data_IF_403835082780
#
_entry.id   IF_403835082780
#
_cell.length_a   1.000
_cell.length_b   1.000
_cell.length_c   1.000
_cell.angle_alpha   90.00
_cell.angle_beta   90.00
_cell.angle_gamma   90.00
#
_symmetry.space_group_name_H-M   'P 1'
#
loop_
_entity.id
_entity.type
_entity.pdbx_description
1 polymer ?
#
# COMPACT_ATOMS: atom_id res chain seq x y z
N UNK A 1 5.52 6.93 25.36
CA UNK A 1 5.02 7.81 24.33
C UNK A 1 6.27 6.55 23.03
N UNK A 2 5.72 5.55 22.71
CA UNK A 2 6.86 4.63 22.30
C UNK A 2 7.32 5.51 21.15
N UNK A 3 8.14 5.44 20.70
CA UNK A 3 9.78 5.30 19.74
C UNK A 3 9.42 4.04 18.34
N UNK A 4 9.55 4.31 17.31
CA UNK A 4 9.47 3.87 16.59
C UNK A 4 10.17 4.24 14.99
N UNK A 5 11.33 3.16 14.90
CA UNK A 5 12.24 3.79 13.64
C UNK A 5 11.70 2.74 12.46
N UNK A 6 11.42 3.29 11.61
CA UNK A 6 10.94 2.20 10.34
C UNK A 6 12.61 2.60 8.80
N UNK A 7 12.61 1.35 8.48
CA UNK A 7 14.11 1.52 7.67
C UNK A 7 13.66 1.08 6.58
N UNK A 8 13.56 2.04 5.63
CA UNK A 8 13.08 1.96 3.87
C UNK A 8 11.64 2.70 4.23
N UNK A 9 11.45 3.88 3.15
CA UNK A 9 9.88 4.31 2.93
C UNK A 9 9.58 3.85 1.77
N UNK A 10 9.58 2.78 1.66
CA UNK A 10 8.59 2.10 0.30
C UNK A 10 7.01 2.14 0.52
N UNK A 11 6.49 1.18 -0.12
CA UNK A 11 4.87 1.24 0.22
C UNK A 11 5.18 0.64 1.39
N UNK A 12 5.29 -0.81 1.68
CA UNK A 12 5.39 -1.16 2.89
C UNK A 12 5.82 -0.50 4.24
N UNK A 13 7.09 0.10 4.31
CA UNK A 13 7.48 0.92 5.37
C UNK A 13 6.81 2.25 5.36
N UNK A 14 6.40 2.51 4.69
CA UNK A 14 4.73 3.99 4.35
C UNK A 14 4.05 3.84 5.49
N UNK A 15 3.42 2.34 5.24
CA UNK A 15 1.95 2.05 5.36
C UNK A 15 2.18 1.41 7.60
N UNK A 16 3.61 1.03 7.32
CA UNK A 16 3.67 0.74 8.61
C UNK A 16 4.04 1.81 9.64
N UNK A 17 4.31 3.23 9.13
CA UNK A 17 4.56 4.07 9.57
C UNK A 17 3.23 4.84 9.87
N UNK A 18 2.50 4.81 9.36
CA UNK A 18 0.25 5.50 9.15
C UNK A 18 0.44 4.34 10.84
N UNK A 19 0.46 3.04 10.27
CA UNK A 19 -0.12 2.23 11.28
C UNK A 19 0.70 2.33 12.80
N UNK A 20 1.49 2.73 13.04
CA UNK A 20 2.67 2.94 14.18
C UNK A 20 1.93 4.35 14.42
N UNK A 21 2.00 5.28 13.58
CA UNK A 21 1.58 6.60 14.44
C UNK A 21 0.08 6.54 14.36
N UNK A 22 -0.90 6.26 13.95
CA UNK A 22 -2.25 6.48 14.38
C UNK A 22 -2.35 5.49 15.77
N UNK A 23 -1.76 4.35 16.41
CA UNK A 23 -1.18 4.20 18.05
C UNK A 23 -1.03 4.75 18.85
N UNK A 24 -0.07 6.02 18.32
CA UNK A 24 0.44 6.89 19.07
C UNK A 24 1.61 6.92 19.33
N UNK A 25 2.74 5.98 18.41
CA UNK A 25 3.93 5.87 18.37
C UNK A 25 4.60 7.57 17.93
N UNK A 26 5.98 7.93 18.15
CA UNK A 26 6.45 8.69 17.55
C UNK A 26 7.44 8.32 16.07
N UNK A 27 6.82 8.63 15.36
CA UNK A 27 7.59 7.78 13.87
C UNK A 27 8.29 8.37 13.29
N UNK A 28 9.65 7.71 12.90
CA UNK A 28 10.62 8.24 11.67
C UNK A 28 10.90 7.19 11.00
N UNK A 29 11.37 7.21 9.75
CA UNK A 29 11.33 6.71 8.65
C UNK A 29 12.79 6.89 7.92
N UNK A 30 13.59 6.18 7.63
CA UNK A 30 14.86 6.39 7.33
C UNK A 30 14.77 5.87 5.47
N UNK A 31 14.94 6.60 5.04
CA UNK A 31 15.21 6.21 3.49
C UNK A 31 16.44 6.81 2.60
N UNK A 32 16.81 5.49 2.15
CA UNK A 32 18.25 5.87 1.61
C UNK A 32 18.45 6.61 0.03
N UNK A 33 17.05 6.61 -0.46
CA UNK A 33 16.77 7.85 -1.48
C UNK A 33 16.24 9.15 -1.81
N UNK A 34 16.46 10.19 -2.03
CA UNK A 34 16.03 11.19 -2.01
C UNK A 34 14.59 11.43 -1.68
N UNK A 35 13.51 10.50 -2.21
CA UNK A 35 12.34 10.64 -1.66
C UNK A 35 11.52 9.18 -1.50
N UNK A 36 10.71 9.24 -0.43
CA UNK A 36 10.14 7.94 -0.16
C UNK A 36 9.48 7.39 -1.10
N UNK A 37 8.68 5.83 -1.55
CA UNK A 37 7.91 5.98 -2.57
C UNK A 37 8.11 5.88 -3.59
N UNK A 38 9.92 5.85 -3.98
CA UNK A 38 10.16 5.85 -5.33
C UNK A 38 9.82 4.85 -6.05
N UNK A 39 9.63 3.60 -5.94
CA UNK A 39 9.68 2.31 -6.42
C UNK A 39 7.32 2.34 -6.91
N UNK A 40 6.77 2.97 -6.11
CA UNK A 40 5.29 3.63 -6.36
C UNK A 40 5.03 4.43 -7.47
N UNK A 41 5.90 5.15 -7.83
CA UNK A 41 6.09 6.27 -8.95
C UNK A 41 6.26 5.99 -10.29
N UNK A 42 7.40 4.52 -9.98
CA UNK A 42 7.65 3.65 -11.43
C UNK A 42 6.56 2.87 -11.58
N UNK A 43 5.33 2.30 -10.64
CA UNK A 43 4.18 1.33 -10.71
C UNK A 43 3.49 1.71 -11.97
N UNK A 44 2.98 0.25 -12.96
CA UNK A 44 1.99 1.28 -14.00
C UNK A 44 1.92 1.73 -14.61
N UNK A 45 3.40 1.87 -15.29
CA UNK A 45 3.54 2.66 -16.42
C UNK A 45 3.66 4.05 -15.96
N UNK A 46 4.42 4.53 -14.59
CA UNK A 46 4.29 5.47 -14.19
C UNK A 46 2.60 6.19 -13.19
N UNK A 47 2.06 5.50 -13.66
CA UNK A 47 0.47 5.87 -13.52
C UNK A 47 -0.06 5.08 -11.39
N UNK A 48 0.91 4.25 -11.15
CA UNK A 48 0.52 3.98 -9.75
C UNK A 48 -0.51 2.86 -9.86
N UNK A 49 0.03 1.69 -10.06
CA UNK A 49 -0.99 0.46 -9.31
C UNK A 49 -0.77 0.33 -8.03
N UNK A 50 -1.94 1.02 -7.30
CA UNK A 50 -2.27 0.45 -6.13
C UNK A 50 -2.48 -0.56 -5.58
N UNK A 51 -3.49 -1.36 -6.14
CA UNK A 51 -3.67 -2.58 -5.69
C UNK A 51 -4.57 -3.02 -6.90
N UNK A 52 -5.27 -4.04 -6.55
CA UNK A 52 -6.82 -5.29 -7.45
C UNK A 52 -8.24 -4.75 -7.10
N UNK A 53 -8.95 -4.97 -7.76
CA UNK A 53 -10.22 -4.96 -7.08
C UNK A 53 -10.99 -5.94 -6.59
N UNK A 54 -10.26 -6.95 -7.41
CA UNK A 54 -11.36 -8.28 -7.18
C UNK A 54 -11.44 -8.87 -5.81
N UNK A 55 -11.82 -10.17 -6.04
CA UNK A 55 -11.98 -10.84 -4.63
C UNK A 55 -10.48 -11.26 -3.97
N UNK A 56 -10.75 -11.33 -2.43
CA UNK A 56 -9.61 -11.40 -1.66
C UNK A 56 -8.63 -12.94 -2.12
N UNK A 57 -9.77 -13.85 -2.65
CA UNK A 57 -9.20 -15.22 -2.73
C UNK A 57 -8.81 -15.23 -3.86
N UNK A 58 -9.42 -14.45 -5.11
CA UNK A 58 -8.24 -14.60 -6.15
C UNK A 58 -6.90 -13.91 -5.94
N UNK A 59 -7.15 -12.74 -5.61
CA UNK A 59 -5.90 -11.87 -5.29
C UNK A 59 -4.83 -12.84 -4.83
N UNK A 60 -4.64 -13.77 -3.56
CA UNK A 60 -3.76 -14.66 -3.10
C UNK A 60 -4.03 -15.47 -4.33
N UNK A 61 -4.34 -16.09 -4.62
CA UNK A 61 -4.35 -17.09 -5.94
C UNK A 61 -3.25 -16.85 -6.41
N UNK A 62 -3.42 -15.44 -7.58
CA UNK A 62 -2.65 -15.06 -8.56
C UNK A 62 -0.95 -14.27 -7.76
N UNK A 63 -0.75 -14.48 -6.47
CA UNK A 63 0.31 -14.45 -5.58
C UNK A 63 1.28 -15.38 -6.20
N UNK A 64 2.35 -15.33 -7.24
CA UNK A 64 3.29 -16.19 -7.48
C UNK A 64 4.08 -16.96 -5.85
N UNK A 65 4.56 -18.31 -6.17
CA UNK A 65 4.57 -18.86 -4.59
C UNK A 65 3.81 -19.48 -3.73
N UNK A 66 4.22 -18.68 -2.61
CA UNK A 66 3.79 -18.98 -1.28
C UNK A 66 2.66 -17.69 -1.16
N UNK A 67 1.10 -17.66 -1.71
CA UNK A 67 0.20 -16.74 -1.78
C UNK A 67 -0.71 -16.93 -0.24
N UNK A 68 -0.20 -17.79 0.10
CA UNK A 68 -0.83 -18.31 1.54
C UNK A 68 -0.84 -17.13 2.81
N UNK A 69 0.88 -17.06 2.72
CA UNK A 69 1.98 -16.87 3.06
C UNK A 69 1.33 -15.45 3.69
N UNK A 70 0.78 -14.69 2.83
CA UNK A 70 0.39 -13.16 2.86
C UNK A 70 -1.61 -13.55 3.66
N UNK A 71 -1.38 -14.92 3.52
CA UNK A 71 -3.63 -14.65 4.15
C UNK A 71 -3.92 -13.95 5.34
N UNK A 72 -3.04 -13.68 6.48
CA UNK A 72 -3.22 -13.39 7.21
C UNK A 72 -3.49 -11.48 7.63
N UNK A 73 -2.20 -11.62 6.67
CA UNK A 73 -2.13 -10.06 6.65
C UNK A 73 -3.06 -9.68 5.60
N UNK A 74 -3.11 -9.93 4.71
CA UNK A 74 -4.43 -8.95 3.90
C UNK A 74 -6.16 -9.77 4.43
N UNK A 75 -6.13 -10.37 5.32
CA UNK A 75 -7.09 -10.26 6.00
C UNK A 75 -7.69 -8.99 6.83
N UNK A 76 -6.41 -9.04 8.00
CA UNK A 76 -6.37 -7.53 8.42
C UNK A 76 -6.86 -6.83 8.04
N UNK A 77 -5.80 -6.51 6.84
CA UNK A 77 -5.65 -5.35 6.11
C UNK A 77 -5.74 -5.57 4.41
N UNK A 78 -7.12 -5.38 3.60
CA UNK A 78 -7.26 -5.78 2.25
C UNK A 78 -7.07 -4.60 1.20
N UNK A 79 -7.54 -5.44 0.17
CA UNK A 79 -7.29 -4.70 -1.20
C UNK A 79 -8.15 -3.60 -0.68
N UNK A 80 -9.35 -3.83 -0.43
CA UNK A 80 -10.44 -2.57 -0.16
C UNK A 80 -9.85 -1.65 1.17
N UNK A 81 -9.04 -2.21 1.87
CA UNK A 81 -8.89 -1.38 3.51
C UNK A 81 -8.06 -0.18 2.66
N UNK A 82 -6.56 -0.22 1.55
CA UNK A 82 -6.35 0.73 1.23
C UNK A 82 -6.54 1.69 0.34
N UNK A 83 -7.19 1.62 -0.03
CA UNK A 83 -8.40 1.95 -1.08
C UNK A 83 -9.07 2.77 -0.56
N UNK A 84 -9.85 2.68 0.82
CA UNK A 84 -10.31 3.55 2.00
C UNK A 84 -9.45 4.21 2.57
N UNK A 85 -8.09 3.79 2.66
CA UNK A 85 -7.24 4.26 3.75
C UNK A 85 -7.11 5.96 2.48
N UNK A 86 -6.66 5.54 1.32
CA UNK A 86 -6.35 6.71 0.19
C UNK A 86 -7.18 7.68 0.21
N UNK A 87 -8.54 7.21 -0.24
CA UNK A 87 -9.72 8.16 -0.73
C UNK A 87 -10.35 8.61 1.35
N UNK A 88 -10.13 8.33 2.31
CA UNK A 88 -9.94 9.25 3.30
C UNK A 88 -9.46 10.44 3.38
N UNK A 89 -7.98 9.64 3.00
CA UNK A 89 -6.77 11.37 2.79
C UNK A 89 -6.98 11.79 1.71
N UNK A 90 -8.48 11.93 0.81
CA UNK A 90 -8.51 12.31 -0.41
C UNK A 90 -7.99 12.12 -1.86
N UNK A 91 -7.62 11.18 -2.20
CA UNK A 91 -6.57 10.35 -3.13
C UNK A 91 -8.36 9.80 -3.57
N UNK A 92 -8.64 10.44 -4.55
CA UNK A 92 -9.41 9.69 -5.45
C UNK A 92 -9.08 8.34 -6.41
N UNK A 93 -10.00 7.69 -6.59
CA UNK A 93 -9.15 5.97 -7.17
C UNK A 93 -10.51 5.94 -8.29
N UNK A 94 -9.42 4.89 -9.27
CA UNK A 94 -10.52 4.52 -10.56
C UNK A 94 -9.49 2.91 -11.00
N UNK A 95 -11.16 2.20 -11.02
CA UNK A 95 -11.21 0.80 -11.75
C UNK A 95 -10.77 0.37 -12.71
N UNK A 96 -9.92 -0.17 -13.37
CA UNK A 96 -9.76 -0.33 -15.22
C UNK A 96 -9.48 -1.72 -15.23
N UNK A 97 -9.71 -1.98 -16.51
CA UNK A 97 -9.65 -3.10 -16.98
C UNK A 97 -8.72 -4.34 -15.93
N UNK A 98 -8.99 -5.32 -15.90
CA UNK A 98 -8.31 -6.62 -14.76
C UNK A 98 -8.89 -5.90 -13.78
N UNK A 99 -9.30 -5.37 -13.24
CA UNK A 99 -9.36 -5.08 -11.71
C UNK A 99 -8.55 -4.17 -11.04
N UNK A 100 -7.63 -3.40 -11.52
CA UNK A 100 -6.43 -2.88 -11.46
C UNK A 100 -6.89 -1.62 -11.32
N UNK A 101 -6.67 -0.93 -9.38
CA UNK A 101 -6.97 0.04 -8.99
C UNK A 101 -5.69 1.47 -9.56
N UNK A 102 -6.04 2.56 -10.01
CA UNK A 102 -5.32 3.60 -9.72
C UNK A 102 -5.68 4.96 -9.23
N UNK A 103 -4.86 5.90 -9.27
CA UNK A 103 -5.59 7.45 -9.20
C UNK A 103 -6.08 7.56 -9.96
N UNK A 104 -7.21 8.38 -10.18
CA UNK A 104 -7.94 9.41 -11.21
C UNK A 104 -6.76 10.09 -11.78
N UNK A 105 -6.14 10.85 -11.21
CA UNK A 105 -4.95 11.78 -11.86
C UNK A 105 -3.87 10.85 -12.55
N UNK A 106 -3.62 9.86 -12.59
CA UNK A 106 -3.28 8.86 -13.36
C UNK A 106 -1.58 9.27 -12.72
N UNK A 107 -1.36 10.08 -11.87
CA UNK A 107 0.05 10.09 -10.83
C UNK A 107 0.40 9.69 -9.76
#
# INVERSE_FOLDING_TARGET
MSKVIIIGGGAAGLLAGIAAATYGAEVTIIEKMRVPGKKMLITGKGRCNITNAGELQDIIKNIPGNGRFLNSALRQFSNDDIVCLLECNGLETKVERGNRVFPVSDK
#
